data_IF_954548911108
#
_entry.id   IF_954548911108
#
_cell.length_a   1.000
_cell.length_b   1.000
_cell.length_c   1.000
_cell.angle_alpha   90.00
_cell.angle_beta   90.00
_cell.angle_gamma   90.00
#
_symmetry.space_group_name_H-M   'P 1'
#
loop_
_entity.id
_entity.type
_entity.pdbx_description
1 polymer ?
#
# COMPACT_ATOMS: atom_id res chain seq x y z
N UNK A 1 -3.55 0.14 6.83
CA UNK A 1 -3.08 -1.07 6.51
C UNK A 1 -1.79 -1.62 5.86
N UNK A 2 -0.76 -1.73 6.10
CA UNK A 2 0.89 -1.99 5.33
C UNK A 2 0.79 -3.22 5.43
N UNK A 3 0.43 -4.09 4.31
CA UNK A 3 1.54 -5.12 4.32
C UNK A 3 2.61 -5.12 3.70
N UNK A 4 3.46 -5.74 4.48
CA UNK A 4 5.20 -5.60 3.62
C UNK A 4 5.51 -7.40 4.08
N UNK A 5 5.46 -8.29 2.59
CA UNK A 5 5.88 -9.19 2.36
C UNK A 5 7.18 -9.27 1.51
N UNK A 6 8.62 -9.56 2.31
CA UNK A 6 9.61 -9.89 1.35
C UNK A 6 9.86 -10.57 0.72
N UNK A 7 10.44 -10.25 -0.59
CA UNK A 7 10.65 -11.41 -1.98
C UNK A 7 10.77 -12.81 -1.37
N UNK A 8 10.48 -13.67 -2.06
CA UNK A 8 10.37 -15.25 -2.14
C UNK A 8 9.53 -15.62 -0.55
N UNK A 9 8.53 -14.40 -0.34
CA UNK A 9 7.83 -15.36 0.90
C UNK A 9 6.22 -15.89 0.67
N UNK A 10 6.14 -15.25 -0.89
CA UNK A 10 4.32 -15.87 -1.01
C UNK A 10 3.42 -14.35 -1.12
N UNK A 11 4.52 -13.51 -1.09
CA UNK A 11 4.07 -11.81 -0.72
C UNK A 11 3.26 -11.89 -2.56
N UNK A 12 3.64 -12.38 -3.85
CA UNK A 12 3.16 -12.14 -5.21
C UNK A 12 1.71 -12.70 -4.92
N UNK A 13 1.57 -13.70 -4.07
CA UNK A 13 0.32 -14.89 -4.15
C UNK A 13 -0.85 -13.40 -3.27
N UNK A 14 -0.13 -13.08 -2.26
CA UNK A 14 -1.43 -12.44 -1.62
C UNK A 14 -1.61 -11.11 -2.26
N UNK A 15 -1.10 -10.86 -3.02
CA UNK A 15 -1.09 -8.94 -4.17
C UNK A 15 -1.81 -9.50 -5.44
N UNK A 16 -2.25 -10.89 -5.39
CA UNK A 16 -2.48 -11.47 -6.39
C UNK A 16 -4.21 -11.37 -6.21
N UNK A 17 -4.28 -12.16 -5.06
CA UNK A 17 -5.50 -11.93 -4.39
C UNK A 17 -6.04 -10.99 -3.93
N UNK A 18 -5.65 -9.76 -3.52
CA UNK A 18 -5.81 -8.51 -3.33
C UNK A 18 -6.48 -7.69 -4.29
N UNK A 19 -5.41 -7.70 -5.78
CA UNK A 19 -5.93 -7.31 -7.04
C UNK A 19 -7.03 -7.82 -7.16
N UNK A 20 -7.78 -9.29 -7.11
CA UNK A 20 -8.97 -9.72 -6.98
C UNK A 20 -10.00 -9.95 -6.84
N UNK A 21 -9.66 -9.57 -4.91
CA UNK A 21 -10.77 -8.95 -4.22
C UNK A 21 -11.38 -7.71 -4.41
N UNK A 22 -10.85 -6.55 -4.53
CA UNK A 22 -10.98 -5.24 -4.67
C UNK A 22 -12.41 -5.23 -4.66
N UNK A 23 -13.59 -5.35 -5.48
CA UNK A 23 -14.87 -4.93 -5.51
C UNK A 23 -15.40 -5.88 -3.86
N UNK A 24 -15.18 -6.97 -3.61
CA UNK A 24 -15.08 -7.71 -2.36
C UNK A 24 -14.92 -7.03 -1.11
N UNK A 25 -13.47 -6.29 -1.24
CA UNK A 25 -12.98 -5.35 0.08
C UNK A 25 -14.28 -3.92 -0.25
N UNK A 26 -14.11 -3.23 -1.13
CA UNK A 26 -14.66 -2.10 -1.74
C UNK A 26 -16.05 -1.82 -0.61
N UNK A 27 -16.95 -3.41 -0.47
CA UNK A 27 -18.42 -3.54 -0.10
C UNK A 27 -18.28 -3.93 1.46
N UNK A 28 -16.98 -4.13 2.01
CA UNK A 28 -16.33 -4.04 3.42
C UNK A 28 -15.72 -2.84 3.90
N UNK A 29 -15.97 -1.88 2.93
CA UNK A 29 -15.23 -0.28 3.55
C UNK A 29 -13.33 -0.56 3.48
N UNK A 30 -13.36 -1.61 2.22
CA UNK A 30 -11.18 -1.32 2.56
C UNK A 30 -11.05 -1.09 1.39
N UNK A 31 -10.51 -0.25 1.15
CA UNK A 31 -9.63 0.56 -0.25
C UNK A 31 -8.67 -0.41 -0.50
N UNK A 32 -8.24 -1.15 -1.92
CA UNK A 32 -6.91 -1.41 -2.08
C UNK A 32 -6.85 -0.23 -4.05
N UNK A 33 -6.14 0.20 -3.63
CA UNK A 33 -6.01 1.41 -4.72
C UNK A 33 -5.11 0.72 -5.95
N UNK A 34 -6.26 1.13 -7.13
CA UNK A 34 -5.42 0.51 -8.32
C UNK A 34 -4.51 1.20 -9.41
N UNK A 35 -4.10 2.33 -8.72
CA UNK A 35 -3.06 3.10 -9.92
C UNK A 35 -2.00 2.90 -9.65
N UNK A 36 -1.28 2.23 -8.47
CA UNK A 36 -0.11 1.88 -8.32
C UNK A 36 0.25 0.15 -8.70
N UNK A 37 -1.04 -0.46 -9.48
CA UNK A 37 -1.24 -1.75 -9.60
C UNK A 37 -0.29 -2.37 -10.48
N UNK A 38 0.72 -2.11 -10.76
CA UNK A 38 1.23 -3.15 -12.58
C UNK A 38 1.37 -3.99 -12.47
N UNK A 39 2.29 -5.01 -12.35
CA UNK A 39 1.78 -6.36 -12.43
C UNK A 39 1.25 -7.49 -11.39
N UNK A 40 1.66 -6.97 -10.28
CA UNK A 40 1.23 -7.04 -8.56
C UNK A 40 1.92 -5.91 -7.88
N UNK A 41 1.09 -6.22 -6.85
CA UNK A 41 1.15 -5.08 -6.18
C UNK A 41 1.43 -3.57 -5.93
N UNK A 42 1.64 -2.93 -5.25
CA UNK A 42 1.85 -1.34 -4.94
C UNK A 42 3.47 -0.91 -5.24
N UNK A 43 4.35 -1.56 -6.25
CA UNK A 43 5.73 -0.96 -6.44
C UNK A 43 5.99 -0.15 -6.87
N UNK A 44 4.98 -0.15 -7.52
CA UNK A 44 4.99 1.77 -8.09
C UNK A 44 4.56 2.98 -7.08
N UNK A 45 3.67 2.86 -5.95
CA UNK A 45 4.02 3.09 -4.73
C UNK A 45 4.68 3.07 -4.02
N UNK A 46 5.83 2.08 -3.80
CA UNK A 46 6.37 2.16 -2.93
C UNK A 46 8.45 2.83 -3.82
N UNK A 47 8.49 2.49 -4.29
CA UNK A 47 9.44 3.02 -5.62
C UNK A 47 9.44 4.87 -5.35
N UNK A 48 8.14 5.44 -5.19
CA UNK A 48 7.99 6.75 -5.71
C UNK A 48 7.81 7.81 -4.27
N UNK A 49 8.23 7.21 -3.68
CA UNK A 49 8.31 7.67 -1.83
C UNK A 49 9.08 8.44 -1.84
N UNK A 50 8.92 9.34 -1.34
CA UNK A 50 9.94 10.63 -1.01
C UNK A 50 10.86 11.66 -2.81
N UNK A 51 10.12 11.31 -3.65
CA UNK A 51 10.83 11.24 -4.84
C UNK A 51 9.31 12.29 -5.57
N UNK A 52 8.41 11.72 -5.52
CA UNK A 52 7.04 11.83 -6.44
C UNK A 52 5.82 12.83 -5.66
N UNK A 53 6.24 14.39 -5.84
CA UNK A 53 5.30 14.89 -5.41
C UNK A 53 3.79 15.25 -6.18
N UNK A 54 3.10 14.30 -6.85
CA UNK A 54 2.16 13.79 -7.46
C UNK A 54 1.23 12.58 -6.71
N UNK A 55 2.16 12.26 -5.55
CA UNK A 55 1.60 11.03 -4.86
C UNK A 55 0.36 11.68 -3.61
N UNK A 56 0.78 13.37 -3.33
CA UNK A 56 -0.15 13.84 -2.44
C UNK A 56 -1.68 13.92 -3.16
N UNK A 57 -1.18 14.11 -3.83
CA UNK A 57 -2.81 14.64 -4.81
C UNK A 57 -3.61 12.74 -4.82
N UNK A 58 -3.12 12.02 -5.05
CA UNK A 58 -3.27 10.73 -5.07
C UNK A 58 -3.83 10.54 -2.85
N UNK A 59 -3.19 10.56 -2.62
CA UNK A 59 -3.63 10.55 -1.22
C UNK A 59 -4.52 11.17 -0.28
N UNK A 60 -4.63 12.33 -1.13
CA UNK A 60 -5.81 13.36 -0.34
C UNK A 60 -6.72 12.73 -1.26
N UNK A 61 -7.21 12.07 -2.00
CA UNK A 61 -8.21 11.37 -2.73
C UNK A 61 -8.67 10.48 -1.87
N UNK A 62 -7.34 9.37 -1.64
CA UNK A 62 -7.89 7.89 -0.67
C UNK A 62 -8.50 8.69 0.89
N UNK A 63 -7.59 9.67 1.36
CA UNK A 63 -7.75 9.86 2.90
C UNK A 63 -9.29 10.44 2.83
N UNK A 64 -10.02 10.81 1.59
CA UNK A 64 -11.49 11.42 1.98
C UNK A 64 -12.17 10.22 1.01
N UNK A 65 -12.07 8.85 0.52
CA UNK A 65 -12.73 8.10 0.21
C UNK A 65 -13.85 7.42 1.20
N UNK A 66 -13.47 7.68 1.81
CA UNK A 66 -14.36 7.22 3.38
C UNK A 66 -14.41 5.89 3.71
N UNK A 67 -13.29 5.25 3.00
CA UNK A 67 -12.84 3.96 3.19
C UNK A 67 -12.66 3.67 5.19
N UNK A 68 -13.16 3.07 5.54
CA UNK A 68 -12.34 2.34 6.60
C UNK A 68 -10.95 2.42 6.72
N UNK A 69 -11.00 1.24 5.57
CA UNK A 69 -9.17 1.29 6.12
C UNK A 69 -8.75 1.02 4.17
N UNK A 70 -7.45 1.45 4.15
CA UNK A 70 -6.92 1.61 2.79
C UNK A 70 -5.95 0.46 3.14
N UNK A 71 -5.77 -0.45 2.33
CA UNK A 71 -4.48 -1.42 1.98
C UNK A 71 -3.51 -0.89 1.04
N UNK A 72 -2.48 -0.57 1.64
CA UNK A 72 -1.77 -0.64 0.94
C UNK A 72 -0.25 -2.40 0.67
N UNK A 73 0.04 -2.73 -0.26
CA UNK A 73 0.57 -4.19 -0.61
C UNK A 73 1.83 -4.39 -1.20
N UNK A 74 2.92 -4.59 -0.75
CA UNK A 74 4.49 -3.95 -1.93
C UNK A 74 5.63 -4.97 -1.16
N UNK A 75 5.99 -5.81 -1.91
CA UNK A 75 7.23 -6.18 -1.44
C UNK A 75 8.60 -5.37 -1.19
N UNK A 76 8.45 -4.27 -2.20
CA UNK A 76 9.26 -2.98 -2.57
C UNK A 76 9.23 -1.94 -1.11
N UNK A 77 8.29 -2.49 -0.20
CA UNK A 77 8.25 -1.97 1.09
C UNK A 77 9.23 -2.52 2.71
N UNK A 78 9.99 -3.46 1.17
CA UNK A 78 11.10 -4.06 2.67
C UNK A 78 12.66 -3.55 2.37
N UNK A 79 12.65 -2.53 1.82
CA UNK A 79 13.45 -1.97 1.59
C UNK A 79 13.53 -0.36 1.31
N UNK A 80 12.39 0.41 1.95
CA UNK A 80 11.92 1.53 2.30
C UNK A 80 13.26 2.46 3.38
N UNK A 81 13.41 3.59 3.27
CA UNK A 81 14.84 4.00 3.96
C UNK A 81 13.78 4.80 4.75
N UNK A 82 14.02 5.33 6.21
CA UNK A 82 13.73 6.51 6.82
C UNK A 82 13.14 7.63 6.38
N UNK A 83 13.69 8.49 5.23
CA UNK A 83 12.97 8.96 4.71
C UNK A 83 11.67 8.82 3.69
N UNK A 84 11.35 7.81 3.72
CA UNK A 84 10.68 6.79 2.79
C UNK A 84 8.88 6.72 4.16
N UNK A 85 9.46 6.20 4.93
CA UNK A 85 9.01 6.16 6.14
C UNK A 85 8.24 7.65 6.39
N UNK A 86 8.66 8.46 6.40
CA UNK A 86 8.86 9.80 6.81
C UNK A 86 7.64 10.79 5.52
N UNK A 87 8.03 9.85 4.25
CA UNK A 87 6.83 10.86 3.53
C UNK A 87 5.66 10.08 3.62
N UNK A 88 5.65 8.34 3.73
CA UNK A 88 4.29 7.82 3.44
C UNK A 88 3.66 7.76 5.00
N UNK A 89 4.22 8.40 5.95
CA UNK A 89 3.99 9.11 7.43
C UNK A 89 2.72 10.31 6.84
N UNK A 90 3.81 11.27 5.98
CA UNK A 90 3.26 12.38 5.73
C UNK A 90 2.30 12.61 4.59
N UNK A 91 1.89 11.23 4.06
CA UNK A 91 0.96 11.09 3.16
C UNK A 91 -0.60 10.73 3.81
N UNK A 92 -0.63 9.84 4.80
CA UNK A 92 -1.28 9.49 5.65
C UNK A 92 -2.09 10.68 6.33
N UNK A 93 -1.41 11.75 6.60
CA UNK A 93 -2.11 12.83 7.01
C UNK A 93 -2.46 13.14 8.58
N UNK A 94 -1.54 11.91 9.20
CA UNK A 94 -1.88 11.47 10.15
C UNK A 94 -2.67 10.04 10.93
N UNK A 95 -2.87 10.04 9.83
CA UNK A 95 -4.03 8.39 10.41
C UNK A 95 -2.99 7.65 10.66
N UNK A 96 -3.45 6.21 11.30
CA UNK A 96 -2.79 5.17 12.14
C UNK A 96 -2.46 4.71 10.94
N UNK A 97 -1.22 4.21 10.77
CA UNK A 97 -0.58 2.72 10.18
C UNK A 97 -0.37 1.61 10.84
N UNK A 98 -1.06 0.41 10.53
CA UNK A 98 -0.86 -0.63 11.58
C UNK A 98 0.20 -1.50 10.43
N UNK A 99 1.04 -1.65 10.38
CA UNK A 99 2.06 -2.46 9.59
C UNK A 99 2.15 -4.25 9.80
N UNK A 100 1.49 -4.43 8.52
CA UNK A 100 1.60 -6.31 8.80
C UNK A 100 2.43 -7.01 8.13
N UNK A 101 3.78 -7.38 8.49
CA UNK A 101 5.06 -8.48 8.04
C UNK A 101 4.42 -10.03 8.07
N UNK A 102 4.78 -10.04 6.69
CA UNK A 102 4.80 -11.80 6.80
C UNK A 102 5.77 -11.90 6.19
N UNK A 103 6.88 -13.50 6.83
CA UNK A 103 7.15 -14.03 6.89
C UNK A 103 6.90 -15.30 6.53
N UNK A 104 7.80 -16.33 5.61
CA UNK A 104 7.07 -17.89 5.73
C UNK A 104 8.33 -17.93 5.75
N UNK A 105 8.86 -19.41 6.75
CA UNK A 105 9.98 -20.20 6.76
C UNK A 105 9.68 -21.42 5.60
#
# INVERSE_FOLDING_TARGET
MIHVGPHKTGTTYLQHAFTKLRSRFAARGIEYPGEWGGIHGHHQLANALGTDASLRTAFDRLNRSGAETILLSSESFAYSTDADVEALHDLLAGEPAIVVFYCRR
#
